data_IF_351644853229
#
_entry.id   IF_351644853229
#
_cell.length_a   1.000
_cell.length_b   1.000
_cell.length_c   1.000
_cell.angle_alpha   90.00
_cell.angle_beta   90.00
_cell.angle_gamma   90.00
#
_symmetry.space_group_name_H-M   'P 1'
#
loop_
_entity.id
_entity.type
_entity.pdbx_description
1 polymer ?
#
# COMPACT_ATOMS: atom_id res chain seq x y z
N UNK A 1 5.89 -14.15 -21.18
CA UNK A 1 6.32 -13.10 -20.49
C UNK A 1 7.43 -13.79 -19.74
N UNK A 2 8.95 -13.20 -19.32
CA UNK A 2 10.13 -13.30 -19.09
C UNK A 2 9.77 -13.92 -17.08
N UNK A 3 10.04 -14.96 -16.90
CA UNK A 3 10.07 -15.50 -15.75
C UNK A 3 11.10 -14.52 -14.83
N UNK A 4 12.22 -13.96 -15.15
CA UNK A 4 12.93 -13.13 -13.76
C UNK A 4 12.77 -11.84 -13.78
N UNK A 5 11.87 -11.69 -14.49
CA UNK A 5 11.21 -9.94 -14.18
C UNK A 5 9.75 -9.75 -14.13
N UNK A 6 9.00 -8.83 -13.15
CA UNK A 6 7.94 -7.95 -12.65
C UNK A 6 7.90 -7.10 -12.93
N UNK A 7 7.03 -6.97 -13.74
CA UNK A 7 6.32 -5.58 -13.60
C UNK A 7 5.46 -4.71 -13.36
N UNK A 8 5.01 -3.93 -12.77
CA UNK A 8 4.36 -3.15 -11.92
C UNK A 8 2.71 -3.34 -12.90
N UNK A 9 1.75 -3.71 -12.71
CA UNK A 9 0.20 -3.57 -13.24
C UNK A 9 -0.01 -2.42 -13.50
N UNK A 10 -0.50 -2.27 -14.25
CA UNK A 10 -0.93 -0.77 -14.63
C UNK A 10 -2.20 -0.61 -13.95
N UNK A 11 -3.74 -1.65 -14.42
CA UNK A 11 -4.72 -1.76 -13.79
C UNK A 11 -4.70 -1.66 -12.60
N UNK A 12 -4.41 -2.11 -12.05
CA UNK A 12 -3.62 -2.46 -9.94
C UNK A 12 -3.17 -1.40 -9.59
N UNK A 13 -2.32 -0.86 -10.43
CA UNK A 13 -1.86 0.26 -9.54
C UNK A 13 -2.18 1.81 -9.74
N UNK A 14 -3.18 1.91 -11.15
CA UNK A 14 -3.80 3.03 -10.89
C UNK A 14 -5.27 2.97 -10.56
N UNK A 15 -6.03 2.03 -9.90
CA UNK A 15 -7.13 1.62 -9.08
C UNK A 15 -6.76 1.67 -8.25
N UNK A 16 -5.98 1.23 -7.45
CA UNK A 16 -5.73 2.08 -5.76
C UNK A 16 -5.60 3.57 -5.63
N UNK A 17 -3.81 3.71 -6.73
CA UNK A 17 -4.45 5.41 -7.24
C UNK A 17 -5.84 6.50 -6.47
N UNK A 18 -6.60 6.04 -7.38
CA UNK A 18 -7.96 6.36 -7.65
C UNK A 18 -8.44 6.05 -6.34
N UNK A 19 -8.43 5.04 -5.57
CA UNK A 19 -9.07 4.80 -4.39
C UNK A 19 -8.05 5.75 -2.87
N UNK A 20 -6.97 5.66 -3.13
CA UNK A 20 -6.59 6.60 -1.99
C UNK A 20 -6.54 8.38 -2.36
N UNK A 21 -6.16 8.68 -4.07
CA UNK A 21 -7.22 10.11 -4.21
C UNK A 21 -8.61 10.07 -3.70
N UNK A 22 -9.52 9.40 -3.97
CA UNK A 22 -10.67 9.61 -3.43
C UNK A 22 -10.99 9.82 -2.08
N UNK A 23 -10.30 9.07 -0.90
CA UNK A 23 -9.99 9.00 0.24
C UNK A 23 -10.03 10.53 0.66
N UNK A 24 -8.41 10.99 0.12
CA UNK A 24 -8.17 12.04 -0.03
C UNK A 24 -9.00 13.29 -0.11
N UNK A 25 -9.55 13.10 -1.09
CA UNK A 25 -10.86 14.30 -1.62
C UNK A 25 -11.83 14.38 0.03
N UNK A 26 -12.10 13.31 0.13
CA UNK A 26 -13.40 12.99 0.99
C UNK A 26 -13.13 13.42 2.70
N UNK A 27 -11.77 13.36 2.68
CA UNK A 27 -10.98 13.76 3.94
C UNK A 27 -10.97 15.40 3.71
N UNK A 28 -10.27 16.00 3.27
CA UNK A 28 -10.29 17.42 2.92
C UNK A 28 -11.54 17.75 2.95
N UNK A 29 -12.69 17.71 2.07
CA UNK A 29 -13.84 18.14 2.22
C UNK A 29 -14.45 17.66 3.56
N UNK A 30 -14.09 17.01 4.50
CA UNK A 30 -14.61 16.75 5.64
C UNK A 30 -14.26 17.99 6.60
N UNK A 31 -12.81 18.10 6.16
CA UNK A 31 -12.15 18.71 7.29
C UNK A 31 -12.41 20.47 7.05
N UNK A 32 -12.72 20.83 5.46
CA UNK A 32 -13.23 21.95 5.07
C UNK A 32 -14.79 22.01 5.86
N UNK A 33 -15.70 20.93 5.57
CA UNK A 33 -16.87 21.59 5.96
C UNK A 33 -16.87 21.62 7.91
N UNK A 34 -16.03 21.19 8.33
CA UNK A 34 -15.82 21.44 9.84
C UNK A 34 -15.09 22.47 10.22
N UNK A 35 -14.20 22.78 9.60
CA UNK A 35 -13.33 24.43 9.68
C UNK A 35 -14.67 25.41 8.97
N UNK A 36 -15.17 25.18 8.30
CA UNK A 36 -17.06 26.13 7.97
C UNK A 36 -17.59 26.14 9.46
N UNK A 37 -18.37 25.24 9.97
CA UNK A 37 -18.60 25.22 10.73
C UNK A 37 -18.57 25.69 12.14
N UNK A 38 -17.09 25.66 12.46
CA UNK A 38 -16.33 25.94 13.70
C UNK A 38 -16.82 28.02 13.56
N UNK A 39 -16.01 28.13 12.17
CA UNK A 39 -15.95 29.96 11.24
C UNK A 39 -17.36 30.53 11.38
N UNK A 40 -18.54 29.45 11.49
CA UNK A 40 -19.40 30.10 10.49
C UNK A 40 -20.11 31.62 11.54
N UNK A 41 -20.39 31.88 11.47
CA UNK A 41 -21.16 33.53 12.42
C UNK A 41 -22.51 33.15 13.23
N UNK A 42 -22.52 34.01 14.12
CA UNK A 42 -23.62 33.33 15.21
C UNK A 42 -24.98 33.44 14.36
N UNK A 43 -26.25 32.55 14.42
CA UNK A 43 -27.47 32.59 14.01
C UNK A 43 -27.68 33.81 14.44
N UNK A 44 -28.68 34.72 13.10
CA UNK A 44 -29.35 35.79 13.43
C UNK A 44 -30.40 35.72 14.46
N UNK A 45 -31.12 36.80 15.48
CA UNK A 45 -31.59 36.44 16.27
C UNK A 45 -32.91 36.10 16.13
N UNK A 46 -33.68 35.31 16.72
CA UNK A 46 -35.31 34.95 16.46
C UNK A 46 -36.11 35.65 16.94
N UNK A 47 -36.97 35.93 15.95
CA UNK A 47 -38.36 36.89 16.54
C UNK A 47 -39.26 35.63 17.33
N UNK A 48 -39.24 35.74 18.53
CA UNK A 48 -40.36 35.51 19.58
C UNK A 48 -41.76 36.18 20.42
N UNK A 49 -42.51 36.19 20.99
CA UNK A 49 -43.56 36.59 21.48
C UNK A 49 -42.55 37.55 22.36
N UNK A 50 -42.59 39.00 22.24
CA UNK A 50 -41.98 40.16 23.22
C UNK A 50 -40.67 40.56 22.65
N UNK A 51 -40.02 40.15 21.40
CA UNK A 51 -38.96 41.09 20.93
C UNK A 51 -37.88 39.50 20.42
N UNK A 52 -37.05 40.39 19.85
CA UNK A 52 -35.84 39.38 19.36
C UNK A 52 -34.88 38.76 20.69
N UNK A 53 -35.15 37.52 20.44
CA UNK A 53 -34.10 36.60 20.89
C UNK A 53 -32.66 36.03 20.55
N UNK A 54 -31.60 35.88 21.54
CA UNK A 54 -30.66 35.34 20.83
C UNK A 54 -30.69 33.95 20.03
N UNK A 55 -30.39 33.41 19.32
CA UNK A 55 -30.36 32.09 18.68
C UNK A 55 -29.92 31.45 19.60
N UNK A 56 -30.37 30.12 19.75
CA UNK A 56 -29.61 29.04 20.53
C UNK A 56 -28.11 28.82 20.08
N UNK A 57 -26.53 28.89 20.73
CA UNK A 57 -26.03 28.63 20.23
C UNK A 57 -25.68 27.09 19.35
N UNK A 58 -25.16 26.69 18.41
CA UNK A 58 -24.64 25.75 17.78
C UNK A 58 -24.05 25.01 18.70
N UNK A 59 -24.09 23.74 18.65
CA UNK A 59 -23.62 22.70 19.47
C UNK A 59 -22.48 22.77 18.70
N UNK A 60 -21.49 23.17 19.07
CA UNK A 60 -19.93 23.24 18.71
C UNK A 60 -19.24 21.86 19.52
N UNK A 61 -18.81 20.63 18.52
CA UNK A 61 -17.92 19.51 19.16
C UNK A 61 -16.33 20.34 19.36
N UNK A 62 -15.83 20.05 20.49
CA UNK A 62 -15.36 20.62 21.38
C UNK A 62 -13.74 20.01 20.90
N UNK A 63 -13.91 18.65 19.90
CA UNK A 63 -12.75 17.99 19.67
C UNK A 63 -12.64 18.40 17.71
N UNK A 64 -13.48 19.30 17.37
CA UNK A 64 -13.17 19.56 15.74
C UNK A 64 -11.67 19.91 15.68
N UNK A 65 -11.42 21.00 16.14
CA UNK A 65 -9.65 20.63 16.23
C UNK A 65 -8.81 19.84 15.61
N UNK A 66 -9.09 18.41 17.05
CA UNK A 66 -8.14 17.13 16.98
C UNK A 66 -8.29 16.80 15.40
N UNK A 67 -10.10 17.02 15.49
CA UNK A 67 -11.18 15.50 14.32
C UNK A 67 -10.15 16.38 12.56
N UNK A 68 -10.07 17.72 12.77
CA UNK A 68 -9.24 18.19 11.60
C UNK A 68 -8.29 18.00 11.27
N UNK A 69 -7.01 18.24 12.53
CA UNK A 69 -6.04 18.11 12.34
C UNK A 69 -5.77 16.21 11.88
N UNK A 70 -5.97 15.10 12.23
CA UNK A 70 -6.18 13.63 11.92
C UNK A 70 -6.69 13.90 10.65
N UNK A 71 -7.66 14.25 10.13
CA UNK A 71 -8.18 14.50 8.80
C UNK A 71 -7.66 15.02 7.32
N UNK A 72 -6.68 15.98 8.45
CA UNK A 72 -5.44 16.69 7.72
C UNK A 72 -4.66 15.90 7.01
N UNK A 73 -4.24 15.08 7.96
CA UNK A 73 -3.00 14.29 8.09
C UNK A 73 -3.32 12.96 7.05
N UNK A 74 -4.40 12.41 7.28
CA UNK A 74 -5.30 11.50 6.55
C UNK A 74 -5.10 11.54 5.60
N UNK A 75 -5.49 12.83 4.56
CA UNK A 75 -5.64 13.26 3.69
C UNK A 75 -4.25 13.29 2.75
N UNK A 76 -3.44 14.29 3.53
CA UNK A 76 -1.72 13.88 3.06
C UNK A 76 -1.30 12.97 3.07
N UNK A 77 -1.36 11.53 3.82
CA UNK A 77 -1.14 9.94 3.38
C UNK A 77 -1.72 9.42 2.45
N UNK A 78 -2.95 9.57 2.42
CA UNK A 78 -3.54 9.33 1.24
C UNK A 78 -3.26 10.28 0.11
N UNK A 79 -3.12 11.11 -0.31
CA UNK A 79 -2.20 12.24 -1.32
C UNK A 79 -1.04 11.33 -1.30
N UNK A 80 -0.06 11.08 -0.78
CA UNK A 80 1.41 10.46 -0.73
C UNK A 80 1.05 8.46 -1.75
N UNK A 81 0.60 7.71 -0.90
CA UNK A 81 -0.06 6.73 -1.71
C UNK A 81 -0.48 6.82 -3.34
N UNK A 82 -1.22 7.79 -3.00
CA UNK A 82 -2.12 8.13 -4.60
C UNK A 82 -1.39 7.95 -5.69
N UNK A 83 0.11 9.10 -5.13
CA UNK A 83 1.19 9.68 -5.82
C UNK A 83 1.73 8.59 -6.32
N UNK A 84 2.16 7.63 -5.25
CA UNK A 84 3.14 6.18 -4.89
C UNK A 84 2.86 5.32 -6.23
N UNK A 85 1.46 5.16 -5.64
CA UNK A 85 0.69 3.79 -6.99
C UNK A 85 0.77 4.79 -8.35
N UNK A 86 -0.30 6.04 -8.62
CA UNK A 86 0.15 6.79 -9.95
C UNK A 86 1.69 6.87 -10.50
N UNK A 87 2.30 6.40 -9.56
CA UNK A 87 3.95 6.72 -10.55
C UNK A 87 4.25 5.06 -10.80
N UNK A 88 4.02 4.04 -9.77
CA UNK A 88 3.75 3.23 -10.47
C UNK A 88 3.38 2.25 -11.61
N UNK A 89 1.83 3.00 -11.78
CA UNK A 89 0.83 2.61 -12.90
C UNK A 89 1.84 3.63 -14.40
N UNK A 90 2.05 4.59 -14.34
CA UNK A 90 2.22 5.65 -15.27
C UNK A 90 3.75 5.28 -16.17
N UNK A 91 4.85 4.79 -14.88
CA UNK A 91 5.78 4.06 -15.31
C UNK A 91 6.38 2.82 -16.28
N UNK A 92 5.34 1.72 -15.65
CA UNK A 92 5.29 0.58 -16.21
C UNK A 92 6.73 -0.07 -15.63
N UNK A 93 7.43 0.29 -14.60
CA UNK A 93 8.86 0.02 -14.15
C UNK A 93 8.84 -1.37 -13.58
N UNK A 94 9.91 -1.75 -13.71
CA UNK A 94 10.17 -3.49 -13.30
C UNK A 94 10.19 -3.50 -11.33
N UNK A 95 8.86 -4.36 -11.14
CA UNK A 95 8.70 -4.05 -9.99
C UNK A 95 9.48 -4.86 -9.10
N UNK A 96 10.19 -6.18 -9.62
CA UNK A 96 11.24 -6.72 -9.49
C UNK A 96 11.91 -7.57 -10.61
N UNK A 97 13.32 -8.02 -10.45
CA UNK A 97 14.49 -8.43 -11.03
C UNK A 97 15.10 -9.53 -10.65
N UNK A 98 15.63 -10.74 -11.05
CA UNK A 98 16.41 -11.35 -11.22
C UNK A 98 17.86 -11.53 -11.94
N UNK A 99 18.96 -10.81 -11.37
CA UNK A 99 20.15 -10.67 -12.67
C UNK A 99 21.28 -11.34 -12.00
N UNK A 100 21.58 -12.78 -12.38
CA UNK A 100 23.05 -12.90 -12.12
C UNK A 100 23.06 -13.87 -10.35
N UNK A 101 21.67 -14.45 -10.25
CA UNK A 101 21.31 -15.08 -8.88
C UNK A 101 20.92 -13.57 -7.75
N UNK A 102 21.10 -12.42 -8.29
CA UNK A 102 20.56 -11.44 -7.64
C UNK A 102 19.00 -10.86 -7.43
N UNK A 103 18.33 -10.53 -6.86
CA UNK A 103 16.88 -9.79 -6.28
C UNK A 103 17.15 -8.60 -6.47
N UNK A 104 16.42 -7.65 -7.51
CA UNK A 104 16.30 -6.32 -7.10
C UNK A 104 15.20 -5.57 -7.36
N UNK A 105 14.99 -5.30 -6.34
CA UNK A 105 13.76 -4.18 -6.45
C UNK A 105 13.66 -2.75 -5.71
N UNK A 106 12.35 -1.93 -5.73
CA UNK A 106 12.52 -1.04 -5.52
C UNK A 106 12.08 -0.97 -4.05
N UNK A 107 11.30 -1.98 -3.68
CA UNK A 107 10.68 -2.24 -1.97
C UNK A 107 11.91 -2.56 -1.92
N UNK A 108 13.10 -2.91 -1.61
CA UNK A 108 14.65 -3.76 -1.33
C UNK A 108 15.08 -2.68 -1.44
N UNK A 109 15.06 -1.10 -2.16
CA UNK A 109 15.70 -0.25 -2.42
C UNK A 109 15.12 0.71 -1.00
N UNK A 110 13.58 0.53 -0.83
CA UNK A 110 13.15 2.23 0.18
C UNK A 110 13.29 0.96 1.13
N UNK A 111 13.76 -0.17 1.26
CA UNK A 111 13.81 -0.88 3.12
C UNK A 111 15.49 -0.96 3.43
N UNK A 112 16.11 0.46 2.86
CA UNK A 112 17.73 0.22 2.81
C UNK A 112 18.60 -0.82 1.66
N UNK A 113 18.15 -1.71 1.38
CA UNK A 113 18.62 -2.69 0.46
C UNK A 113 19.16 -2.54 -0.93
N UNK A 114 20.19 -2.43 -1.21
CA UNK A 114 20.52 -2.29 -2.90
C UNK A 114 20.23 -3.86 -3.72
N UNK A 115 20.55 -4.64 -3.06
CA UNK A 115 19.96 -5.94 -3.81
C UNK A 115 20.01 -7.01 -2.71
N UNK A 116 19.57 -8.20 -3.24
CA UNK A 116 19.28 -9.45 -2.33
C UNK A 116 19.65 -10.86 -3.26
N UNK A 117 20.86 -11.81 -2.65
CA UNK A 117 21.40 -12.70 -2.78
C UNK A 117 19.81 -13.85 -3.06
N UNK A 118 19.59 -14.41 -3.83
CA UNK A 118 18.61 -15.72 -4.00
C UNK A 118 19.02 -16.89 -2.79
N UNK A 119 20.44 -16.97 -2.13
CA UNK A 119 20.92 -17.89 -1.19
C UNK A 119 20.07 -17.05 0.36
N UNK A 120 20.07 -15.74 0.69
CA UNK A 120 19.51 -15.07 1.74
C UNK A 120 18.50 -15.49 2.31
N UNK A 121 17.34 -15.74 0.99
CA UNK A 121 16.31 -16.24 0.89
C UNK A 121 16.10 -17.66 1.82
N UNK A 122 14.86 -17.21 3.13
CA UNK A 122 15.02 -18.38 3.84
C UNK A 122 13.70 -18.84 3.43
N UNK A 123 12.83 -17.95 3.10
CA UNK A 123 10.98 -19.15 2.79
C UNK A 123 11.10 -18.17 1.19
N UNK A 124 10.16 -18.41 0.54
CA UNK A 124 9.65 -18.53 -0.54
C UNK A 124 8.11 -18.97 -0.62
N UNK A 125 7.09 -17.95 -0.20
CA UNK A 125 5.63 -18.56 -0.44
C UNK A 125 4.87 -18.38 -1.77
N UNK A 126 4.39 -18.50 -2.46
CA UNK A 126 3.23 -18.17 -3.48
C UNK A 126 1.73 -18.34 -2.68
N UNK A 127 0.82 -17.71 -2.32
CA UNK A 127 -0.38 -18.09 -1.50
C UNK A 127 -1.74 -17.04 -1.31
N UNK A 128 -3.06 -17.29 -0.84
CA UNK A 128 -3.66 -16.33 -0.80
C UNK A 128 -2.61 -15.49 0.45
N UNK A 129 -2.51 -14.10 0.33
CA UNK A 129 -2.39 -13.23 1.01
C UNK A 129 -2.93 -13.31 2.80
N UNK A 130 -4.08 -13.41 2.88
CA UNK A 130 -4.34 -14.00 4.18
C UNK A 130 -3.09 -15.34 4.96
N UNK A 131 -2.90 -16.34 4.36
CA UNK A 131 -2.01 -17.21 5.16
C UNK A 131 -0.60 -16.57 5.08
N UNK A 132 -0.10 -15.62 4.76
CA UNK A 132 1.21 -15.34 5.17
C UNK A 132 1.57 -15.07 6.55
N UNK A 133 2.93 -15.77 6.73
CA UNK A 133 3.53 -15.87 7.87
C UNK A 133 3.53 -14.04 8.26
N UNK A 134 3.25 -13.85 9.82
CA UNK A 134 3.58 -12.86 10.24
C UNK A 134 2.21 -12.09 10.49
N UNK A 135 1.59 -11.05 11.70
CA UNK A 135 0.64 -10.40 11.98
C UNK A 135 0.07 -9.33 11.17
N UNK A 136 -0.86 -9.65 10.09
CA UNK A 136 -1.94 -9.03 9.01
C UNK A 136 -2.60 -7.69 9.96
N UNK A 137 -2.47 -6.52 10.19
CA UNK A 137 -3.46 -5.64 10.96
C UNK A 137 -4.70 -6.15 10.18
N UNK A 138 -6.03 -6.77 11.17
CA UNK A 138 -6.66 -7.03 10.87
C UNK A 138 -8.26 -6.42 10.42
N UNK A 139 -7.44 -5.15 9.65
CA UNK A 139 -8.14 -4.26 8.42
C UNK A 139 -7.53 -4.45 6.80
N UNK A 140 -6.61 -5.49 7.04
CA UNK A 140 -6.43 -6.08 5.55
C UNK A 140 -6.85 -6.90 5.25
N UNK A 141 -7.50 -7.97 6.26
CA UNK A 141 -7.95 -9.39 6.15
C UNK A 141 -9.00 -9.67 5.41
N UNK A 142 -9.74 -8.76 5.10
CA UNK A 142 -11.20 -8.90 4.06
C UNK A 142 -10.90 -8.89 3.08
N UNK A 143 -10.00 -7.91 2.55
CA UNK A 143 -8.98 -8.07 1.23
C UNK A 143 -8.15 -8.69 0.54
N UNK A 144 -7.52 -9.66 1.85
CA UNK A 144 -6.69 -10.60 1.69
C UNK A 144 -6.91 -11.85 1.38
N UNK A 145 -8.27 -12.49 1.65
CA UNK A 145 -8.56 -13.75 1.17
C UNK A 145 -9.01 -13.81 0.12
N UNK A 146 -9.38 -12.85 -0.43
CA UNK A 146 -9.22 -13.04 -2.57
C UNK A 146 -8.10 -12.64 -3.40
N UNK A 147 -6.80 -12.58 -2.67
CA UNK A 147 -5.87 -12.11 -3.06
C UNK A 147 -4.66 -13.43 -2.76
N UNK A 148 -4.00 -13.52 -4.04
CA UNK A 148 -2.46 -14.27 -3.77
C UNK A 148 -1.27 -13.20 -4.39
N UNK A 149 -0.37 -13.74 -3.10
CA UNK A 149 1.11 -12.96 -3.53
C UNK A 149 2.07 -13.82 -3.47
N UNK A 150 3.07 -13.15 -3.30
CA UNK A 150 4.47 -13.72 -3.48
C UNK A 150 4.86 -12.79 -1.80
N UNK A 151 5.39 -13.92 -0.63
CA UNK A 151 5.95 -13.87 0.33
C UNK A 151 7.41 -14.07 0.32
N UNK A 152 8.39 -13.50 1.01
CA UNK A 152 9.99 -13.61 0.31
C UNK A 152 10.18 -13.14 2.10
N UNK A 153 10.65 -13.88 2.94
CA UNK A 153 11.42 -13.90 4.13
C UNK A 153 12.93 -14.53 3.53
N UNK A 154 14.08 -13.11 4.33
CA UNK A 154 15.47 -13.14 3.80
C UNK A 154 16.13 -12.87 5.25
N UNK A 155 17.16 -13.15 5.59
CA UNK A 155 18.31 -12.92 6.32
C UNK A 155 19.82 -12.09 5.75
N UNK A 156 20.00 -10.87 5.87
CA UNK A 156 21.36 -10.56 5.50
C UNK A 156 21.70 -10.11 6.61
N UNK A 157 22.91 -9.38 6.27
CA UNK A 157 24.23 -8.66 7.28
C UNK A 157 23.38 -7.93 8.07
N UNK A 158 22.31 -7.26 7.19
CA UNK A 158 21.84 -6.00 8.09
C UNK A 158 20.47 -6.66 9.18
N UNK A 159 20.07 -7.64 9.12
CA UNK A 159 19.14 -8.19 9.53
C UNK A 159 18.13 -8.95 8.90
N UNK A 160 17.31 -9.78 9.44
CA UNK A 160 16.01 -10.36 8.52
C UNK A 160 14.94 -9.21 8.14
N UNK A 161 14.47 -9.92 7.01
CA UNK A 161 13.38 -8.97 6.61
C UNK A 161 12.76 -9.87 5.64
N UNK A 162 11.55 -9.02 4.93
CA UNK A 162 10.53 -9.57 4.63
C UNK A 162 9.81 -8.33 3.53
N UNK A 163 9.69 -9.66 2.32
CA UNK A 163 9.15 -8.42 0.47
C UNK A 163 8.24 -9.63 0.75
N UNK A 164 6.92 -8.55 0.47
CA UNK A 164 5.47 -9.14 0.11
C UNK A 164 5.10 -8.27 -1.42
N UNK A 165 4.54 -9.05 -2.43
CA UNK A 165 4.18 -8.52 -3.48
C UNK A 165 3.04 -9.03 -3.43
N UNK A 166 1.52 -8.27 -4.53
CA UNK A 166 0.29 -8.83 -4.19
C UNK A 166 0.20 -9.07 -6.17
N UNK A 167 -0.84 -10.09 -6.17
CA UNK A 167 -0.92 -10.32 -7.60
C UNK A 167 -1.70 -9.28 -8.54
N UNK A 168 -2.35 -8.30 -7.70
CA UNK A 168 -2.61 -6.84 -8.21
C UNK A 168 -1.81 -6.05 -8.58
N UNK A 169 -0.29 -6.03 -7.49
CA UNK A 169 0.43 -5.00 -7.83
C UNK A 169 0.95 -5.01 -9.11
N UNK A 170 1.40 -6.52 -9.29
CA UNK A 170 2.24 -6.90 -10.53
C UNK A 170 1.60 -7.55 -12.12
N UNK A 171 1.70 -7.33 -13.30
CA UNK A 171 1.51 -7.83 -14.37
C UNK A 171 1.29 -9.25 -14.65
N UNK A 172 0.58 -9.66 -15.48
CA UNK A 172 0.23 -11.33 -14.99
C UNK A 172 0.01 -12.03 -14.29
N UNK A 173 -0.71 -11.16 -12.43
CA UNK A 173 -0.94 -11.69 -11.69
C UNK A 173 -0.02 -12.94 -10.40
N UNK A 174 -1.22 -13.70 -10.50
CA UNK A 174 -0.67 -14.89 -9.60
C UNK A 174 0.14 -15.98 -10.58
N UNK A 175 -0.47 -16.45 -11.59
CA UNK A 175 0.53 -16.97 -12.21
C UNK A 175 2.11 -16.70 -13.10
N UNK A 176 1.93 -14.89 -12.88
CA UNK A 176 3.45 -14.54 -13.71
C UNK A 176 4.29 -14.68 -11.84
N UNK A 177 3.88 -14.23 -10.84
CA UNK A 177 4.05 -14.52 -9.52
C UNK A 177 4.54 -15.72 -9.51
N UNK A 178 3.80 -17.02 -9.79
CA UNK A 178 4.46 -18.35 -9.57
C UNK A 178 5.48 -18.99 -10.46
N UNK A 179 5.84 -18.29 -11.77
CA UNK A 179 6.53 -18.69 -12.57
C UNK A 179 8.07 -17.69 -12.09
N UNK A 180 7.74 -16.38 -11.57
CA UNK A 180 8.80 -15.85 -10.75
C UNK A 180 9.26 -16.72 -9.45
N UNK A 181 8.49 -17.33 -9.24
CA UNK A 181 8.64 -17.92 -7.56
C UNK A 181 9.38 -19.28 -7.89
N UNK A 182 8.98 -20.06 -8.93
CA UNK A 182 9.60 -21.04 -9.49
C UNK A 182 11.07 -20.77 -9.79
N UNK A 183 11.50 -19.74 -10.74
CA UNK A 183 12.79 -19.01 -10.99
C UNK A 183 13.27 -18.78 -10.16
N UNK A 184 13.27 -18.15 -9.18
CA UNK A 184 13.76 -17.34 -7.97
C UNK A 184 14.08 -18.81 -6.99
N UNK A 185 13.24 -19.98 -7.02
CA UNK A 185 13.70 -21.10 -6.39
C UNK A 185 14.79 -21.86 -7.29
N UNK A 186 14.96 -22.14 -8.29
CA UNK A 186 15.58 -22.67 -8.99
C UNK A 186 17.51 -21.51 -8.94
N UNK A 187 17.46 -20.73 -8.44
CA UNK A 187 18.40 -19.65 -8.24
C UNK A 187 18.88 -20.24 -6.65
N UNK A 188 18.24 -19.90 -5.29
CA UNK A 188 18.05 -20.67 -4.52
C UNK A 188 18.94 -21.80 -4.69
N UNK A 189 18.67 -22.71 -4.88
CA UNK A 189 19.89 -24.10 -5.31
C UNK A 189 21.28 -23.94 -5.37
N UNK A 190 22.04 -24.85 -4.40
CA UNK A 190 23.58 -24.79 -5.24
C UNK A 190 23.72 -25.09 -6.55
N UNK A 191 24.88 -24.86 -7.03
CA UNK A 191 25.29 -24.41 -9.04
C UNK A 191 25.12 -26.24 -8.81
N UNK A 192 25.42 -26.79 -8.09
CA UNK A 192 26.07 -28.39 -8.16
C UNK A 192 24.71 -29.21 -8.48
N UNK A 193 23.78 -28.41 -7.55
CA UNK A 193 22.06 -29.26 -8.10
C UNK A 193 21.52 -28.55 -8.90
N UNK A 194 21.68 -27.53 -9.54
CA UNK A 194 21.50 -26.58 -11.10
C UNK A 194 21.30 -27.68 -12.36
N UNK A 195 22.84 -27.89 -12.18
CA UNK A 195 23.82 -28.76 -13.35
C UNK A 195 22.89 -30.52 -13.59
N UNK A 196 22.38 -30.89 -12.17
CA UNK A 196 22.00 -32.54 -12.45
C UNK A 196 20.42 -31.80 -12.60
N UNK A 197 20.02 -30.75 -13.03
CA UNK A 197 18.34 -30.87 -13.22
C UNK A 197 18.44 -30.77 -14.71
N UNK A 198 19.45 -29.87 -15.38
CA UNK A 198 19.72 -29.19 -17.06
C UNK A 198 19.54 -30.54 -17.68
#
# INVERSE_FOLDING_TARGET
>A
MNPSILHYSRGGNSGKALLFLAFAVVAFVVAGLMYDDAHAPPPPPVPLAGGLWPAPAPRRDPLAPLHMIVLIGAGCGCLFYAARHGRRAATARVAVRIENGRLYSDLLHDAGIGSLDARDITQLLVDRADRFPGDLSVSVGMGARFRHGLYLAYRTDQGPGVLRLMDNDVDGGTEQLRRFATYLEAWRKPADDRARQA
#
